data_IF_188616452413
#
_entry.id   IF_188616452413
#
_cell.length_a   1.000
_cell.length_b   1.000
_cell.length_c   1.000
_cell.angle_alpha   90.00
_cell.angle_beta   90.00
_cell.angle_gamma   90.00
#
_symmetry.space_group_name_H-M   'P 1'
#
loop_
_entity.id
_entity.type
_entity.pdbx_description
1 polymer ?
#
# COMPACT_ATOMS: atom_id res chain seq x y z
N UNK A 1 -34.42 21.71 -41.66
CA UNK A 1 -35.28 20.80 -42.13
C UNK A 1 -35.31 19.96 -40.55
N UNK A 2 -36.25 20.14 -39.76
CA UNK A 2 -37.95 19.13 -39.65
C UNK A 2 -37.40 17.48 -39.68
N UNK A 3 -38.28 16.99 -39.06
CA UNK A 3 -39.03 16.60 -38.24
C UNK A 3 -38.93 15.31 -37.37
N UNK A 4 -39.43 15.11 -35.99
CA UNK A 4 -40.70 14.81 -35.19
C UNK A 4 -40.38 13.72 -34.96
N UNK A 5 -40.51 13.50 -33.79
CA UNK A 5 -41.38 12.90 -33.07
C UNK A 5 -41.94 11.67 -33.19
N UNK A 6 -42.39 10.49 -31.91
CA UNK A 6 -43.33 9.75 -31.66
C UNK A 6 -43.26 9.25 -29.94
N UNK A 7 -43.56 9.67 -29.15
CA UNK A 7 -43.79 8.99 -27.85
C UNK A 7 -44.87 7.97 -27.86
N UNK A 8 -45.16 6.67 -27.18
CA UNK A 8 -46.01 5.63 -27.34
C UNK A 8 -46.17 5.85 -25.18
N UNK A 9 -46.87 5.67 -24.31
CA UNK A 9 -47.06 5.22 -23.44
C UNK A 9 -47.93 4.26 -23.49
N UNK A 10 -47.80 2.95 -22.41
CA UNK A 10 -49.14 1.57 -22.16
C UNK A 10 -48.70 1.56 -20.73
N UNK A 11 -49.96 2.05 -20.31
CA UNK A 11 -49.92 1.68 -18.92
C UNK A 11 -51.05 0.60 -18.70
N UNK A 12 -50.33 -0.75 -18.53
CA UNK A 12 -51.91 -2.01 -17.83
C UNK A 12 -51.89 -2.29 -16.85
N UNK A 13 -52.89 -1.77 -15.40
CA UNK A 13 -53.25 -2.01 -14.39
C UNK A 13 -53.92 -2.84 -14.10
N UNK A 14 -53.66 -3.94 -13.72
CA UNK A 14 -54.40 -5.42 -13.65
C UNK A 14 -54.91 -5.45 -11.66
N UNK A 15 -55.80 -5.40 -11.69
CA UNK A 15 -56.92 -5.37 -10.29
C UNK A 15 -57.05 -6.83 -10.19
N UNK A 16 -56.91 -7.54 -9.13
CA UNK A 16 -57.22 -8.88 -8.67
C UNK A 16 -58.05 -8.62 -7.23
N UNK A 17 -59.10 -8.70 -7.86
CA UNK A 17 -60.01 -9.05 -6.37
C UNK A 17 -60.10 -10.17 -5.44
N UNK A 18 -59.91 -10.65 -4.53
CA UNK A 18 -59.73 -11.17 -3.58
C UNK A 18 -60.87 -11.14 -2.74
N UNK A 19 -62.11 -12.02 -2.55
CA UNK A 19 -63.58 -12.43 -1.78
C UNK A 19 -63.20 -13.48 -0.56
N UNK A 20 -63.63 -12.27 0.27
CA UNK A 20 -63.89 -12.86 1.43
C UNK A 20 -64.53 -14.24 1.61
N UNK A 21 -64.33 -15.42 2.29
CA UNK A 21 -65.20 -16.37 2.87
C UNK A 21 -64.59 -16.76 4.22
N UNK A 22 -66.17 -16.17 5.08
CA UNK A 22 -66.19 -16.52 6.46
C UNK A 22 -66.30 -17.51 6.84
N UNK A 23 -65.43 -18.81 7.45
CA UNK A 23 -65.66 -20.14 7.78
C UNK A 23 -65.64 -19.57 9.61
N UNK A 24 -66.28 -19.99 10.25
CA UNK A 24 -67.05 -20.48 11.53
C UNK A 24 -66.59 -21.16 12.27
N UNK A 25 -65.95 -21.49 12.89
CA UNK A 25 -65.83 -22.87 14.27
C UNK A 25 -65.81 -22.05 15.29
N UNK A 26 -66.85 -23.01 15.82
CA UNK A 26 -67.29 -23.30 16.87
C UNK A 26 -65.52 -23.65 17.91
N UNK A 27 -65.14 -23.10 19.09
CA UNK A 27 -64.29 -23.63 19.62
C UNK A 27 -64.91 -23.98 21.32
N UNK A 28 -64.30 -25.60 20.97
CA UNK A 28 -64.36 -26.42 22.60
C UNK A 28 -63.44 -25.68 23.59
N UNK A 29 -63.49 -25.10 24.94
CA UNK A 29 -62.48 -25.16 26.02
C UNK A 29 -61.28 -25.93 26.15
N UNK A 30 -60.00 -26.12 26.12
CA UNK A 30 -59.53 -26.37 26.07
C UNK A 30 -58.86 -26.42 27.77
N UNK A 31 -58.65 -27.57 28.29
CA UNK A 31 -58.01 -27.12 29.72
C UNK A 31 -56.63 -26.84 29.69
N UNK A 32 -56.21 -26.12 30.66
CA UNK A 32 -54.90 -25.45 30.49
C UNK A 32 -53.73 -26.40 30.89
N UNK A 33 -52.81 -26.13 29.92
CA UNK A 33 -51.61 -27.11 29.47
C UNK A 33 -50.79 -26.68 31.13
N UNK A 34 -50.30 -27.73 31.54
CA UNK A 34 -49.61 -28.02 32.76
C UNK A 34 -47.77 -27.46 32.10
N UNK A 35 -47.37 -26.15 32.01
CA UNK A 35 -45.99 -25.64 31.98
C UNK A 35 -45.20 -26.53 32.72
N UNK A 36 -44.50 -27.32 31.85
CA UNK A 36 -43.18 -27.86 32.77
C UNK A 36 -42.13 -26.88 32.47
N UNK A 37 -40.96 -26.29 33.43
CA UNK A 37 -40.35 -25.69 33.11
C UNK A 37 -39.17 -25.63 31.84
N UNK A 38 -38.68 -24.97 31.28
CA UNK A 38 -38.01 -25.31 30.56
C UNK A 38 -36.63 -25.27 30.64
N UNK A 39 -35.63 -26.28 30.21
CA UNK A 39 -34.48 -26.39 31.22
C UNK A 39 -33.80 -25.24 30.60
N UNK A 40 -33.01 -24.44 31.33
CA UNK A 40 -31.92 -23.66 31.44
C UNK A 40 -31.34 -23.76 29.78
N UNK A 41 -31.64 -22.88 28.89
CA UNK A 41 -30.31 -22.95 27.77
C UNK A 41 -28.83 -23.26 28.56
N UNK A 42 -28.34 -24.33 28.07
CA UNK A 42 -27.05 -24.51 27.96
C UNK A 42 -25.85 -23.69 28.16
N UNK A 43 -24.92 -23.27 29.00
CA UNK A 43 -24.10 -21.65 29.47
C UNK A 43 -23.63 -21.47 27.81
N UNK A 44 -23.31 -19.84 27.85
CA UNK A 44 -22.69 -20.15 26.36
C UNK A 44 -21.17 -20.80 26.67
N UNK A 45 -20.84 -20.74 25.20
CA UNK A 45 -19.70 -21.79 25.21
C UNK A 45 -18.31 -20.65 25.63
N UNK A 46 -17.46 -20.86 26.48
CA UNK A 46 -16.32 -20.33 26.71
C UNK A 46 -15.53 -19.39 25.80
N UNK A 47 -15.52 -18.19 26.21
CA UNK A 47 -15.25 -17.26 24.95
C UNK A 47 -14.00 -17.96 24.12
N UNK A 48 -13.72 -17.76 22.63
CA UNK A 48 -12.55 -18.63 22.27
C UNK A 48 -11.17 -17.57 22.53
N UNK A 49 -10.18 -18.48 22.75
CA UNK A 49 -8.98 -17.26 23.16
C UNK A 49 -8.45 -17.69 21.98
N UNK A 50 -7.96 -16.86 21.18
CA UNK A 50 -7.71 -17.42 19.30
C UNK A 50 -6.20 -17.03 20.49
N UNK A 51 -5.53 -17.96 20.02
CA UNK A 51 -4.10 -17.87 20.51
C UNK A 51 -3.20 -17.23 19.63
N UNK A 52 -2.22 -16.35 20.15
CA UNK A 52 -1.32 -15.65 19.25
C UNK A 52 -0.30 -16.59 18.76
N UNK A 53 0.25 -16.45 17.54
CA UNK A 53 0.88 -17.55 16.20
C UNK A 53 2.49 -17.24 17.18
N UNK A 54 3.29 -18.54 16.99
CA UNK A 54 4.07 -18.43 16.73
C UNK A 54 5.17 -17.80 16.01
N UNK A 55 6.31 -17.42 15.81
CA UNK A 55 7.30 -16.84 14.83
C UNK A 55 7.28 -17.94 13.65
N UNK A 56 7.52 -19.19 14.07
CA UNK A 56 7.35 -20.62 12.80
C UNK A 56 6.19 -20.23 12.57
N UNK A 57 5.06 -20.13 12.91
CA UNK A 57 3.39 -19.95 11.91
C UNK A 57 3.43 -18.84 11.86
N UNK A 58 4.20 -17.77 11.73
CA UNK A 58 3.69 -17.00 11.08
C UNK A 58 4.79 -16.87 9.79
N UNK A 59 5.98 -16.84 9.94
CA UNK A 59 7.30 -17.57 9.14
C UNK A 59 7.07 -18.14 7.94
N UNK A 60 6.15 -19.11 8.04
CA UNK A 60 5.29 -20.37 7.03
C UNK A 60 4.47 -19.38 6.15
N UNK A 61 3.93 -18.24 6.79
CA UNK A 61 3.11 -17.93 6.01
C UNK A 61 4.08 -16.60 4.78
N UNK A 62 5.09 -16.49 5.04
CA UNK A 62 5.81 -15.44 4.26
C UNK A 62 6.24 -15.71 3.15
N UNK A 63 6.78 -14.91 1.80
CA UNK A 63 7.65 -15.34 0.96
C UNK A 63 9.12 -16.10 0.95
N UNK A 64 9.62 -15.12 2.32
CA UNK A 64 11.04 -16.16 2.79
C UNK A 64 10.55 -16.33 4.20
N UNK A 65 10.82 -18.19 4.08
CA UNK A 65 10.88 -18.71 5.52
C UNK A 65 11.63 -18.73 6.20
N UNK A 66 13.01 -18.05 6.27
CA UNK A 66 13.90 -17.58 7.03
C UNK A 66 14.17 -16.13 7.50
N UNK A 67 12.43 -15.65 6.76
CA UNK A 67 12.68 -13.87 7.34
C UNK A 67 13.23 -13.58 9.03
N UNK A 68 13.71 -12.59 9.41
CA UNK A 68 14.02 -12.36 10.34
C UNK A 68 12.62 -12.22 11.43
N UNK A 69 13.02 -12.64 12.74
CA UNK A 69 11.77 -12.80 13.57
C UNK A 69 10.93 -11.25 13.90
N UNK A 70 11.62 -10.23 13.33
CA UNK A 70 11.13 -8.41 13.20
C UNK A 70 10.38 -8.63 11.86
N UNK A 71 10.85 -9.26 11.00
CA UNK A 71 9.82 -9.15 9.49
C UNK A 71 8.44 -10.00 9.79
N UNK A 72 8.94 -11.29 10.48
CA UNK A 72 7.15 -12.14 10.64
C UNK A 72 6.29 -11.58 11.87
N UNK A 73 7.15 -10.35 12.75
CA UNK A 73 6.47 -9.60 13.09
C UNK A 73 5.69 -8.65 12.40
N UNK A 74 6.18 -7.85 11.85
CA UNK A 74 5.40 -7.03 10.91
C UNK A 74 4.97 -7.51 10.23
N UNK A 75 5.08 -8.42 9.14
CA UNK A 75 3.60 -9.22 8.62
C UNK A 75 2.89 -9.69 9.38
N UNK A 76 2.51 -10.06 10.39
CA UNK A 76 1.72 -10.35 11.67
C UNK A 76 0.82 -9.26 11.98
N UNK A 77 1.39 -8.06 12.32
CA UNK A 77 0.91 -7.29 12.78
C UNK A 77 0.14 -6.06 11.75
N UNK A 78 0.68 -5.76 10.81
CA UNK A 78 0.33 -5.45 9.63
C UNK A 78 -1.01 -5.84 9.17
N UNK A 79 -1.45 -7.47 9.20
CA UNK A 79 -2.50 -7.74 9.00
C UNK A 79 -3.76 -7.38 9.80
N UNK A 80 -3.39 -7.93 11.15
CA UNK A 80 -3.78 -7.77 12.17
C UNK A 80 -4.91 -6.25 11.99
N UNK A 81 -3.98 -5.03 12.34
CA UNK A 81 -4.01 -3.69 11.81
C UNK A 81 -5.33 -3.65 10.68
N UNK A 82 -4.86 -3.79 9.81
CA UNK A 82 -5.95 -3.78 8.52
C UNK A 82 -6.99 -4.44 9.29
N UNK A 83 -7.79 -5.11 10.07
CA UNK A 83 -8.91 -5.66 10.28
C UNK A 83 -10.08 -4.48 10.89
N UNK A 84 -9.10 -3.41 11.87
CA UNK A 84 -9.94 -2.59 12.30
C UNK A 84 -9.22 -0.89 11.74
N UNK A 85 -8.11 -0.76 11.41
CA UNK A 85 -7.36 0.61 11.69
C UNK A 85 -6.54 0.34 10.58
N UNK A 86 -6.31 1.63 9.60
CA UNK A 86 -5.37 2.14 8.74
C UNK A 86 -4.11 2.96 9.77
N UNK A 87 -2.69 2.85 8.72
CA UNK A 87 -1.63 3.31 9.59
C UNK A 87 -1.41 4.44 7.93
N UNK A 88 -1.26 5.44 8.49
CA UNK A 88 -1.00 6.36 7.84
C UNK A 88 0.57 6.53 7.21
N UNK A 89 0.85 7.17 6.18
CA UNK A 89 2.23 6.83 5.82
C UNK A 89 2.59 8.13 4.79
N UNK A 90 3.94 8.64 4.44
CA UNK A 90 4.05 9.65 3.55
C UNK A 90 5.80 8.99 2.67
N UNK A 91 5.96 9.52 1.78
CA UNK A 91 7.23 9.23 0.83
C UNK A 91 8.19 10.47 1.16
N UNK A 92 9.56 9.94 1.39
CA UNK A 92 10.79 10.71 1.84
C UNK A 92 9.87 12.01 3.25
N UNK A 93 9.42 11.59 4.05
CA UNK A 93 8.68 12.54 4.68
C UNK A 93 9.86 13.16 6.22
N UNK A 94 10.91 12.45 6.27
CA UNK A 94 12.05 13.04 7.09
C UNK A 94 13.11 13.31 6.51
N UNK A 95 12.87 13.20 5.08
CA UNK A 95 14.15 13.29 4.00
C UNK A 95 14.23 14.63 3.83
N UNK A 96 12.74 15.05 2.97
CA UNK A 96 12.12 16.55 2.56
C UNK A 96 11.09 17.13 2.69
N UNK A 97 10.79 18.41 2.93
CA UNK A 97 9.67 19.08 3.09
C UNK A 97 9.30 20.41 2.88
N UNK A 98 8.48 20.97 3.13
CA UNK A 98 8.25 22.28 2.63
C UNK A 98 7.91 23.08 4.41
N UNK A 99 8.67 24.17 4.06
CA UNK A 99 8.51 25.22 5.16
C UNK A 99 6.99 26.19 4.95
N UNK A 100 6.85 26.67 3.72
CA UNK A 100 5.88 26.89 2.92
C UNK A 100 5.81 26.67 1.07
N UNK A 101 4.94 27.32 0.98
CA UNK A 101 4.40 27.17 -0.30
C UNK A 101 5.98 27.62 -1.59
N UNK A 102 6.51 28.15 -1.43
CA UNK A 102 8.02 28.43 -1.96
C UNK A 102 9.61 27.64 -1.67
N UNK A 103 9.17 27.27 -0.15
CA UNK A 103 10.18 26.85 0.68
C UNK A 103 10.49 25.50 1.47
N UNK A 104 11.54 24.84 0.78
CA UNK A 104 12.22 23.35 1.21
C UNK A 104 12.69 23.63 2.15
N UNK A 105 12.55 22.95 2.95
CA UNK A 105 13.55 22.70 4.47
C UNK A 105 14.42 21.96 3.93
N UNK A 106 14.27 21.35 2.79
CA UNK A 106 15.21 20.09 2.34
C UNK A 106 14.88 19.88 1.19
N UNK A 107 15.69 19.52 0.59
CA UNK A 107 15.30 19.01 -1.57
C UNK A 107 16.18 17.76 -1.18
N UNK A 108 15.67 17.05 -2.64
CA UNK A 108 16.39 15.74 -3.04
C UNK A 108 17.90 16.05 -3.82
N UNK A 109 18.07 17.24 -4.28
CA UNK A 109 19.48 17.47 -4.62
C UNK A 109 20.65 18.33 -3.55
N UNK A 110 20.27 18.48 -2.56
CA UNK A 110 21.02 19.35 -1.32
C UNK A 110 20.54 18.79 -0.41
N UNK A 111 21.35 17.81 0.04
CA UNK A 111 20.76 17.28 1.19
C UNK A 111 22.11 17.42 1.93
N UNK A 112 23.04 18.58 1.59
CA UNK A 112 23.84 19.39 2.78
C UNK A 112 23.67 20.82 3.04
N UNK A 113 23.38 21.11 3.97
CA UNK A 113 23.92 19.67 5.12
C UNK A 113 22.89 18.84 5.70
N UNK A 114 23.07 17.40 5.97
CA UNK A 114 22.69 16.48 6.18
C UNK A 114 20.93 16.82 7.15
N UNK A 115 19.73 16.74 5.90
CA UNK A 115 19.02 16.89 6.85
C UNK A 115 18.41 16.77 8.29
N UNK A 116 17.72 17.39 8.94
CA UNK A 116 17.56 17.19 10.29
C UNK A 116 16.46 15.88 10.50
N UNK A 117 16.80 15.54 11.25
CA UNK A 117 16.31 13.65 11.47
C UNK A 117 14.74 13.62 11.67
N UNK A 118 14.70 14.99 13.15
CA UNK A 118 13.45 14.86 13.37
C UNK A 118 12.69 15.70 12.85
N UNK A 119 12.66 16.11 11.42
CA UNK A 119 11.80 17.21 10.89
C UNK A 119 10.66 16.47 9.82
N UNK A 120 9.65 16.65 9.97
CA UNK A 120 8.45 16.16 9.01
C UNK A 120 7.58 16.98 8.86
N UNK A 121 6.93 17.68 8.16
CA UNK A 121 5.74 18.43 7.37
C UNK A 121 4.46 17.46 7.87
N UNK A 122 4.26 16.45 8.44
CA UNK A 122 3.14 15.48 8.95
C UNK A 122 3.18 16.21 10.13
N UNK A 123 4.74 15.81 11.12
CA UNK A 123 4.46 15.76 12.54
C UNK A 123 4.39 17.32 12.75
N UNK A 124 5.08 18.24 11.95
CA UNK A 124 4.54 19.85 11.96
C UNK A 124 3.10 20.07 12.74
N UNK A 125 2.69 19.64 11.42
CA UNK A 125 0.98 20.11 11.29
C UNK A 125 0.14 19.25 12.33
N UNK A 126 0.60 18.01 12.66
CA UNK A 126 -0.65 16.82 13.41
C UNK A 126 0.36 16.32 14.82
N UNK A 127 1.56 17.36 14.98
CA UNK A 127 2.27 16.55 16.52
C UNK A 127 2.57 15.21 16.67
N UNK A 128 2.31 14.33 15.17
CA UNK A 128 2.45 12.53 15.14
C UNK A 128 3.55 12.80 13.98
N UNK A 129 4.74 11.71 13.82
CA UNK A 129 5.22 11.42 12.68
C UNK A 129 3.68 10.54 11.87
N UNK A 130 3.70 10.42 10.56
CA UNK A 130 3.53 9.10 10.12
C UNK A 130 4.21 8.06 11.03
N UNK A 131 3.38 6.94 10.38
CA UNK A 131 3.63 5.42 10.57
C UNK A 131 4.29 4.56 9.71
N UNK A 132 4.26 4.98 8.35
CA UNK A 132 4.83 4.39 7.38
C UNK A 132 6.06 5.42 6.40
N UNK A 133 7.21 4.76 6.38
CA UNK A 133 7.64 5.80 5.87
C UNK A 133 8.47 5.45 4.53
N UNK A 134 7.68 6.03 3.68
CA UNK A 134 8.16 5.95 2.29
C UNK A 134 9.56 6.31 2.23
N UNK A 135 10.26 5.49 0.97
CA UNK A 135 11.73 5.43 0.52
C UNK A 135 11.94 5.27 -0.96
N UNK A 136 12.91 5.21 -1.70
CA UNK A 136 12.95 4.68 -2.96
C UNK A 136 14.80 4.34 -3.00
N UNK A 137 14.93 3.33 -3.59
CA UNK A 137 16.01 2.44 -4.24
C UNK A 137 16.85 3.27 -4.99
N UNK A 138 16.41 4.20 -5.69
CA UNK A 138 16.84 5.31 -7.12
C UNK A 138 18.07 5.32 -7.24
N UNK A 139 18.47 6.10 -6.13
CA UNK A 139 20.00 6.44 -5.84
C UNK A 139 20.77 6.00 -5.17
N UNK A 140 20.04 4.29 -4.54
CA UNK A 140 20.77 3.60 -3.63
C UNK A 140 21.76 2.38 -4.31
N UNK A 141 20.94 1.83 -5.47
CA UNK A 141 20.90 0.57 -5.76
C UNK A 141 20.71 0.85 -7.47
N UNK A 142 21.66 1.69 -7.97
CA UNK A 142 21.47 1.77 -9.55
C UNK A 142 23.11 1.39 -10.13
N UNK A 143 23.15 1.21 -11.12
CA UNK A 143 24.19 1.33 -12.06
C UNK A 143 25.38 2.82 -12.54
N UNK A 144 24.28 3.56 -11.69
CA UNK A 144 25.54 5.12 -11.59
C UNK A 144 26.04 4.99 -10.51
N UNK A 145 27.14 5.77 -10.73
CA UNK A 145 28.28 6.15 -9.31
C UNK A 145 28.40 7.28 -9.12
N UNK A 146 29.12 7.56 -8.34
CA UNK A 146 29.50 9.04 -7.99
C UNK A 146 28.99 9.35 -6.45
N UNK A 147 29.95 10.31 -5.67
CA UNK A 147 29.95 10.92 -4.45
C UNK A 147 28.56 10.96 -3.86
N UNK A 148 27.83 11.78 -5.11
CA UNK A 148 26.02 11.83 -4.89
C UNK A 148 25.77 10.97 -4.40
N UNK A 149 25.40 9.82 -4.48
CA UNK A 149 24.69 8.47 -5.00
C UNK A 149 25.29 7.78 -3.42
N UNK A 150 26.83 8.20 -2.79
CA UNK A 150 27.24 7.53 -1.64
C UNK A 150 26.56 8.52 -0.37
N UNK A 151 26.49 9.52 -0.56
CA UNK A 151 25.89 10.67 -0.04
C UNK A 151 24.46 10.31 0.22
N UNK A 152 23.58 10.18 -0.62
CA UNK A 152 22.61 9.60 -0.78
C UNK A 152 21.99 8.15 -0.51
N UNK A 153 22.85 7.18 -0.11
CA UNK A 153 22.67 6.10 0.48
C UNK A 153 23.30 5.97 1.81
N UNK A 154 23.87 7.03 2.43
CA UNK A 154 23.80 7.18 3.94
C UNK A 154 22.77 7.81 4.69
N UNK A 155 22.53 9.22 4.06
CA UNK A 155 21.05 9.38 4.15
C UNK A 155 19.55 8.90 4.41
N UNK A 156 19.32 7.78 3.43
CA UNK A 156 18.73 6.94 3.44
C UNK A 156 18.65 5.99 4.27
N UNK A 157 19.95 5.19 4.77
CA UNK A 157 20.19 4.47 5.87
C UNK A 157 19.95 5.09 7.01
N UNK A 158 20.46 5.95 7.16
CA UNK A 158 20.37 6.44 8.73
C UNK A 158 18.57 7.13 8.94
N UNK A 159 18.04 7.92 8.00
CA UNK A 159 16.67 7.64 8.21
C UNK A 159 15.53 6.88 8.20
N UNK A 160 16.10 5.56 7.45
CA UNK A 160 15.52 4.35 7.75
C UNK A 160 15.54 3.89 9.62
N UNK A 161 16.87 3.44 9.53
CA UNK A 161 16.98 3.13 11.03
C UNK A 161 16.54 4.31 12.27
N UNK A 162 16.54 5.49 11.74
CA UNK A 162 15.98 6.69 12.78
C UNK A 162 14.11 6.27 12.78
N UNK A 163 13.45 5.84 11.71
CA UNK A 163 12.53 5.40 11.51
C UNK A 163 12.19 4.39 12.50
N UNK A 164 12.64 3.20 11.98
CA UNK A 164 12.64 1.71 12.97
C UNK A 164 12.36 2.13 14.39
N UNK A 165 13.82 2.56 14.99
CA UNK A 165 14.21 3.35 15.89
C UNK A 165 12.84 3.87 16.83
N UNK A 166 12.07 4.80 15.75
CA UNK A 166 10.65 5.27 16.04
C UNK A 166 9.48 4.22 16.41
N UNK A 167 9.68 3.39 15.92
CA UNK A 167 8.38 1.95 15.77
C UNK A 167 7.77 2.39 14.44
N UNK A 168 8.34 3.23 13.56
CA UNK A 168 8.08 3.03 12.10
C UNK A 168 7.92 2.02 11.23
N UNK A 169 7.42 2.03 10.23
CA UNK A 169 7.57 0.71 8.73
C UNK A 169 8.20 1.60 8.04
N UNK A 170 9.15 0.95 7.13
CA UNK A 170 9.81 1.28 6.40
C UNK A 170 8.89 0.74 4.88
N UNK A 171 9.02 1.12 3.79
CA UNK A 171 8.95 0.80 2.60
C UNK A 171 9.48 1.38 1.49
N UNK A 172 10.11 0.87 0.87
CA UNK A 172 11.16 1.08 -0.60
C UNK A 172 10.45 0.80 -1.89
N UNK A 173 10.00 1.79 -2.65
CA UNK A 173 9.59 1.82 -3.87
C UNK A 173 11.24 1.19 -4.61
N UNK A 174 11.35 1.45 -6.22
CA UNK A 174 12.46 1.21 -6.81
C UNK A 174 12.26 1.81 -8.18
N UNK A 175 12.53 3.33 -8.71
CA UNK A 175 12.42 3.71 -9.67
C UNK A 175 13.95 3.36 -10.37
N UNK A 176 14.21 2.12 -10.80
CA UNK A 176 15.42 1.44 -11.56
C UNK A 176 15.34 2.67 -12.94
N UNK A 177 16.24 2.93 -12.82
CA UNK A 177 17.17 3.23 -14.76
C UNK A 177 17.24 2.36 -15.21
N UNK A 178 16.88 2.31 -16.56
CA UNK A 178 16.57 1.51 -17.89
C UNK A 178 18.07 0.98 -17.71
N UNK A 179 18.73 -0.01 -17.54
CA UNK A 179 20.31 -0.45 -17.55
C UNK A 179 20.72 -1.02 -18.62
N UNK A 180 19.45 -0.82 -19.74
CA UNK A 180 20.29 -1.12 -20.93
C UNK A 180 19.98 -0.13 -22.19
N UNK A 181 19.58 1.32 -21.50
CA UNK A 181 19.89 2.94 -22.43
C UNK A 181 20.99 3.09 -22.04
N UNK A 182 22.05 3.31 -22.83
CA UNK A 182 23.58 3.78 -23.41
C UNK A 182 23.26 5.30 -22.04
N UNK A 183 22.36 6.09 -21.78
CA UNK A 183 22.77 7.14 -21.47
C UNK A 183 21.75 7.93 -20.34
N UNK A 184 22.33 9.00 -19.44
CA UNK A 184 21.80 9.59 -18.47
C UNK A 184 20.34 8.84 -17.82
N UNK A 185 20.57 7.79 -17.40
CA UNK A 185 19.47 6.67 -16.71
C UNK A 185 18.19 7.37 -16.86
N UNK A 186 16.90 6.53 -17.32
CA UNK A 186 15.72 7.10 -16.65
C UNK A 186 15.05 5.89 -16.81
N UNK A 187 14.10 6.02 -15.24
CA UNK A 187 12.99 4.71 -15.05
C UNK A 187 12.14 5.23 -16.39
N UNK A 188 11.88 6.31 -16.76
CA UNK A 188 10.82 6.73 -17.99
C UNK A 188 10.86 5.83 -19.09
N UNK A 189 10.19 5.59 -19.69
CA UNK A 189 10.18 5.28 -21.37
C UNK A 189 10.42 6.04 -21.90
N UNK A 190 9.80 7.18 -22.34
CA UNK A 190 10.05 8.45 -22.88
C UNK A 190 11.28 9.19 -22.89
N UNK A 191 12.22 9.01 -21.95
CA UNK A 191 13.05 9.55 -21.84
C UNK A 191 14.39 8.69 -22.12
N UNK A 192 14.31 7.01 -21.84
CA UNK A 192 15.00 5.94 -22.22
C UNK A 192 14.55 5.07 -23.17
N UNK A 193 13.43 5.38 -23.90
CA UNK A 193 12.96 3.98 -24.72
C UNK A 193 13.81 2.85 -25.08
N UNK A 194 14.30 2.16 -24.68
CA UNK A 194 14.67 0.70 -25.18
C UNK A 194 14.11 -0.40 -24.02
N UNK A 195 13.84 -1.56 -25.03
CA UNK A 195 13.48 -2.81 -24.18
C UNK A 195 14.56 -3.08 -23.44
N UNK A 196 14.47 -3.64 -22.14
CA UNK A 196 15.26 -4.00 -20.69
C UNK A 196 14.77 -5.41 -20.70
N UNK A 197 13.52 -5.90 -20.14
CA UNK A 197 13.39 -6.66 -19.23
C UNK A 197 13.98 -8.06 -20.01
N UNK A 198 13.93 -8.50 -21.33
CA UNK A 198 14.29 -9.57 -21.92
C UNK A 198 15.94 -9.56 -21.65
N UNK A 199 16.68 -8.54 -21.75
CA UNK A 199 18.19 -7.98 -21.66
C UNK A 199 18.46 -8.08 -20.38
N UNK A 200 17.49 -8.01 -19.22
CA UNK A 200 18.11 -8.25 -17.67
C UNK A 200 17.66 -9.91 -17.22
N UNK A 201 16.96 -10.46 -17.86
CA UNK A 201 16.57 -11.82 -17.68
C UNK A 201 17.67 -13.17 -17.47
N UNK A 202 17.64 -13.97 -17.21
CA UNK A 202 18.77 -15.29 -17.31
C UNK A 202 19.13 -15.02 -18.74
N UNK A 203 20.31 -14.92 -19.28
CA UNK A 203 20.55 -15.12 -20.67
C UNK A 203 20.79 -13.88 -21.09
N UNK A 204 20.26 -12.95 -20.53
CA UNK A 204 20.19 -11.45 -21.50
C UNK A 204 21.40 -10.80 -21.40
N UNK A 205 21.67 -9.84 -22.20
CA UNK A 205 23.22 -8.86 -22.27
C UNK A 205 23.61 -8.56 -20.68
N UNK A 206 22.27 -7.87 -20.39
CA UNK A 206 23.14 -6.49 -19.13
C UNK A 206 22.21 -7.74 -18.30
N UNK A 207 21.88 -9.07 -17.77
CA UNK A 207 21.58 -9.95 -16.88
C UNK A 207 22.40 -9.62 -15.44
N UNK A 208 24.39 -9.28 -16.07
CA UNK A 208 25.12 -8.80 -14.93
C UNK A 208 25.16 -7.65 -14.12
N UNK A 209 24.83 -6.89 -15.06
CA UNK A 209 24.22 -5.48 -14.49
C UNK A 209 22.83 -5.60 -13.79
N UNK A 210 21.84 -6.22 -14.04
CA UNK A 210 21.04 -6.05 -13.25
C UNK A 210 21.34 -6.68 -11.82
N UNK A 211 22.22 -7.96 -11.81
CA UNK A 211 22.49 -8.52 -10.53
C UNK A 211 23.35 -7.93 -9.71
N UNK A 212 24.50 -7.19 -10.14
CA UNK A 212 25.26 -5.94 -9.91
C UNK A 212 24.17 -5.07 -8.86
N UNK A 213 23.05 -4.06 -9.57
CA UNK A 213 21.92 -3.53 -8.71
C UNK A 213 21.40 -4.02 -7.68
N UNK A 214 20.98 -5.52 -8.13
CA UNK A 214 20.53 -6.17 -6.65
C UNK A 214 21.55 -6.56 -5.58
N UNK A 215 23.09 -6.71 -5.98
CA UNK A 215 23.73 -6.51 -5.01
C UNK A 215 23.55 -5.40 -3.74
N UNK A 216 23.60 -4.64 -4.70
CA UNK A 216 23.75 -3.13 -4.19
C UNK A 216 22.43 -2.76 -3.09
N UNK A 217 20.98 -3.48 -4.17
CA UNK A 217 19.79 -3.65 -2.71
C UNK A 217 20.07 -4.01 -1.51
N UNK A 218 20.71 -5.47 -1.92
CA UNK A 218 21.07 -6.51 -0.59
C UNK A 218 22.17 -6.32 0.42
N UNK A 219 23.09 -5.66 -0.37
CA UNK A 219 24.04 -4.97 0.67
C UNK A 219 23.52 -3.62 1.37
N UNK A 220 23.17 -2.68 1.15
CA UNK A 220 22.21 -1.88 1.86
C UNK A 220 20.91 -2.26 3.19
N UNK A 221 20.43 -3.40 2.16
CA UNK A 221 19.39 -3.89 2.90
C UNK A 221 19.64 -4.97 4.35
N UNK A 222 21.03 -5.25 4.26
CA UNK A 222 21.88 -5.89 5.55
C UNK A 222 22.87 -5.02 6.23
N UNK A 223 22.79 -3.60 5.61
CA UNK A 223 22.91 -2.47 6.62
C UNK A 223 22.21 -1.94 7.34
N UNK A 224 21.23 -1.86 7.36
CA UNK A 224 20.16 -1.47 8.41
C UNK A 224 19.96 -2.24 9.24
N UNK A 225 20.82 -1.59 10.60
CA UNK A 225 20.37 -2.20 12.07
C UNK A 225 20.20 -0.98 12.75
N UNK A 226 18.78 -1.78 13.48
CA UNK A 226 18.59 -0.76 14.58
C UNK A 226 19.05 -0.89 15.68
N UNK A 227 18.95 0.26 16.84
CA UNK A 227 19.62 0.42 17.88
C UNK A 227 19.23 -0.44 18.92
N UNK A 228 18.45 -1.63 18.91
CA UNK A 228 18.73 -2.74 19.21
C UNK A 228 19.10 -3.95 18.37
N UNK A 229 20.34 -3.45 17.89
CA UNK A 229 21.07 -4.24 16.87
C UNK A 229 20.19 -5.33 15.93
N UNK A 230 18.94 -5.74 15.84
CA UNK A 230 17.98 -5.97 14.81
C UNK A 230 18.33 -5.49 13.59
N UNK A 231 17.89 -6.34 12.39
CA UNK A 231 18.22 -6.08 11.08
C UNK A 231 16.70 -5.06 10.69
N UNK A 232 16.74 -4.29 10.50
CA UNK A 232 15.24 -3.43 10.14
C UNK A 232 14.80 -3.91 9.21
N UNK A 233 13.59 -4.58 9.22
CA UNK A 233 12.46 -4.94 8.50
C UNK A 233 11.93 -3.86 7.32
N UNK A 234 11.91 -4.06 5.84
CA UNK A 234 11.51 -2.93 4.87
C UNK A 234 10.31 -3.76 3.97
N UNK A 235 9.57 -2.99 3.89
CA UNK A 235 8.11 -3.71 2.59
C UNK A 235 9.27 -3.29 1.41
N UNK A 236 9.40 -3.96 0.66
CA UNK A 236 10.64 -3.79 -0.88
C UNK A 236 9.53 -3.97 -2.17
N UNK A 237 9.15 -2.80 -2.67
CA UNK A 237 8.14 -2.80 -3.76
C UNK A 237 8.99 -2.39 -4.79
N UNK A 238 9.37 -3.90 -5.63
CA UNK A 238 10.21 -3.25 -7.25
C UNK A 238 8.92 -3.34 -8.06
N UNK A 239 9.04 -2.44 -9.31
CA UNK A 239 8.65 -2.82 -10.88
C UNK A 239 6.86 -2.44 -10.59
N UNK A 240 6.41 -1.30 -9.68
CA UNK A 240 4.75 -0.76 -10.00
C UNK A 240 4.93 -0.03 -10.86
N UNK A 241 3.49 0.19 -10.95
CA UNK A 241 2.63 0.68 -11.60
C UNK A 241 2.83 -0.10 -13.16
N UNK A 242 2.91 -1.05 -13.38
CA UNK A 242 3.37 -2.17 -14.42
C UNK A 242 2.41 -2.07 -15.38
N UNK A 243 0.76 -1.95 -14.93
CA UNK A 243 -0.51 -2.16 -16.02
C UNK A 243 -0.31 -0.59 -16.47
N UNK A 244 0.58 0.28 -16.54
CA UNK A 244 0.89 1.59 -17.15
C UNK A 244 1.55 1.65 -18.03
N UNK A 245 2.18 2.94 -18.97
CA UNK A 245 3.17 2.77 -19.89
C UNK A 245 4.26 3.43 -20.02
N UNK A 246 4.38 4.12 -18.57
CA UNK A 246 5.09 5.20 -18.71
C UNK A 246 6.57 4.82 -18.12
N UNK A 247 6.68 3.69 -17.68
CA UNK A 247 8.42 2.70 -16.78
C UNK A 247 8.30 1.72 -18.11
N UNK A 248 9.70 1.67 -18.04
CA UNK A 248 10.08 0.61 -18.98
C UNK A 248 9.61 -0.51 -18.86
N UNK A 249 9.36 -1.21 -17.58
CA UNK A 249 8.86 -2.57 -16.95
C UNK A 249 7.08 -2.82 -17.17
N UNK A 250 6.76 -1.09 -17.59
CA UNK A 250 5.28 -1.09 -17.75
C UNK A 250 4.71 -2.48 -19.10
N UNK A 251 3.53 -2.45 -18.90
CA UNK A 251 2.54 -3.21 -19.65
C UNK A 251 2.64 -2.97 -21.30
N UNK A 252 3.06 -2.09 -21.50
CA UNK A 252 3.24 -1.85 -23.62
C UNK A 252 4.26 -2.02 -23.81
N UNK A 253 5.50 -2.45 -22.80
CA UNK A 253 6.85 -2.55 -23.49
C UNK A 253 7.50 -3.84 -23.08
N UNK A 254 7.37 -4.47 -22.19
CA UNK A 254 7.67 -5.93 -21.89
C UNK A 254 6.10 -7.12 -21.72
N UNK A 255 5.82 -8.71 -22.15
CA UNK A 255 5.00 -9.08 -22.14
C UNK A 255 4.51 -9.50 -20.61
N UNK A 256 3.53 -10.10 -20.10
CA UNK A 256 3.05 -10.40 -19.10
C UNK A 256 4.26 -11.65 -18.24
N UNK A 257 4.59 -11.86 -19.80
CA UNK A 257 5.16 -13.36 -18.85
C UNK A 257 6.80 -12.86 -18.72
N UNK A 258 7.50 -12.22 -19.02
CA UNK A 258 8.50 -11.13 -19.16
C UNK A 258 8.36 -10.86 -17.71
N UNK A 259 7.39 -9.75 -17.49
CA UNK A 259 7.46 -9.41 -16.31
C UNK A 259 7.32 -10.21 -14.55
N UNK A 260 6.55 -11.19 -15.12
CA UNK A 260 6.37 -12.33 -13.76
C UNK A 260 7.67 -12.69 -14.34
N UNK A 261 8.88 -13.70 -14.99
CA UNK A 261 9.88 -13.56 -15.17
C UNK A 261 11.04 -13.17 -14.04
N UNK A 262 11.03 -11.30 -14.41
CA UNK A 262 11.31 -10.56 -14.24
C UNK A 262 11.45 -10.11 -12.47
N UNK A 263 10.24 -9.88 -11.95
CA UNK A 263 10.00 -9.92 -10.47
C UNK A 263 10.03 -11.59 -9.87
N UNK A 264 9.54 -12.30 -10.24
CA UNK A 264 10.04 -13.98 -9.76
C UNK A 264 11.63 -13.63 -9.70
N UNK A 265 12.57 -13.61 -10.57
CA UNK A 265 14.11 -13.93 -10.74
C UNK A 265 14.95 -12.39 -9.26
N UNK A 266 13.94 -11.16 -9.00
CA UNK A 266 14.03 -10.79 -8.20
C UNK A 266 13.91 -11.31 -6.98
N UNK A 267 12.91 -11.54 -6.49
CA UNK A 267 12.81 -11.83 -4.93
C UNK A 267 13.65 -13.27 -5.04
N UNK A 268 13.30 -14.21 -5.90
CA UNK A 268 14.29 -15.42 -5.74
C UNK A 268 15.88 -15.37 -5.58
N UNK A 269 16.34 -14.24 -6.15
CA UNK A 269 17.79 -13.89 -6.35
C UNK A 269 18.36 -13.02 -5.31
N UNK A 270 17.37 -12.32 -4.96
CA UNK A 270 17.80 -11.27 -3.65
C UNK A 270 17.64 -12.49 -2.15
N UNK A 271 16.96 -13.14 -2.08
CA UNK A 271 16.18 -14.26 -1.09
C UNK A 271 17.40 -15.23 -0.98
N UNK A 272 17.45 -16.35 -1.83
CA UNK A 272 18.08 -17.41 -2.18
C UNK A 272 19.83 -17.06 -2.12
N UNK A 273 19.78 -15.97 -3.20
CA UNK A 273 21.49 -16.33 -3.51
C UNK A 273 22.30 -15.01 -2.45
N UNK A 274 21.59 -13.65 -2.12
CA UNK A 274 21.96 -12.44 -1.50
C UNK A 274 21.51 -12.62 -0.25
N UNK A 275 20.93 -13.66 0.07
CA UNK A 275 20.62 -13.82 1.34
C UNK A 275 19.79 -12.49 2.19
N UNK A 276 19.15 -12.03 2.12
CA UNK A 276 18.36 -10.89 2.27
C UNK A 276 17.06 -11.53 2.64
N UNK A 277 16.94 -11.29 4.27
CA UNK A 277 16.03 -11.62 5.12
C UNK A 277 15.23 -11.09 6.06
N UNK A 278 15.01 -9.05 5.56
CA UNK A 278 14.51 -8.47 6.62
C UNK A 278 13.57 -7.72 5.08
N UNK A 279 13.18 -8.35 3.81
CA UNK A 279 12.66 -7.88 3.15
C UNK A 279 10.53 -8.73 3.50
N UNK A 280 9.78 -7.78 3.28
CA UNK A 280 8.20 -8.38 3.08
C UNK A 280 8.54 -7.35 1.51
N UNK A 281 8.05 -8.60 0.25
CA UNK A 281 7.97 -8.02 -1.06
C UNK A 281 6.30 -7.95 -0.96
N UNK A 282 6.33 -6.42 -1.47
CA UNK A 282 5.28 -6.07 -2.22
C UNK A 282 5.06 -6.29 -3.90
N UNK A 283 3.70 -6.07 -4.51
CA UNK A 283 3.53 -5.93 -5.28
C UNK A 283 2.26 -5.13 -5.71
N UNK A 284 2.35 -4.36 -6.66
CA UNK A 284 1.55 -3.22 -6.96
C UNK A 284 1.38 -2.79 -8.26
N UNK A 285 -0.04 -2.59 -8.96
CA UNK A 285 -0.30 -2.01 -10.11
C UNK A 285 -0.98 -0.61 -9.61
N UNK A 286 -0.91 -0.45 -11.04
CA UNK A 286 -1.40 1.19 -10.69
C UNK A 286 -3.40 0.96 -10.73
N UNK A 287 -3.80 1.68 -11.39
CA UNK A 287 -5.44 1.70 -11.51
C UNK A 287 -6.23 0.53 -12.62
N UNK A 288 -5.72 0.19 -13.23
CA UNK A 288 -5.84 -0.23 -14.75
C UNK A 288 -6.89 -1.79 -14.60
N UNK A 289 -7.39 -1.61 -13.93
CA UNK A 289 -7.84 -3.13 -13.51
C UNK A 289 -9.22 -2.73 -12.82
N UNK A 290 -10.51 -3.47 -13.02
CA UNK A 290 -11.92 -3.70 -12.60
C UNK A 290 -12.79 -5.22 -12.49
N UNK A 291 -11.54 -6.10 -12.24
CA UNK A 291 -11.76 -7.19 -11.61
C UNK A 291 -10.56 -8.08 -11.51
N UNK A 292 -11.03 -9.11 -10.24
CA UNK A 292 -9.26 -10.17 -9.85
C UNK A 292 -9.03 -9.91 -11.03
N UNK A 293 -9.40 -10.90 -12.16
CA UNK A 293 -8.91 -11.47 -13.12
C UNK A 293 -7.54 -10.70 -13.51
N UNK A 294 -8.09 -9.29 -13.94
CA UNK A 294 -7.25 -8.07 -14.44
C UNK A 294 -6.32 -7.79 -13.31
N UNK A 295 -6.61 -7.44 -12.16
CA UNK A 295 -5.52 -7.50 -11.69
C UNK A 295 -4.71 -8.47 -11.11
N UNK A 296 -4.66 -9.60 -11.21
CA UNK A 296 -3.49 -10.96 -11.54
C UNK A 296 -3.09 -10.93 -12.80
N UNK A 297 -3.26 -10.32 -13.85
CA UNK A 297 -2.92 -10.39 -15.31
C UNK A 297 -1.09 -10.93 -15.22
N UNK A 298 -0.58 -9.37 -14.84
CA UNK A 298 1.09 -9.56 -14.17
C UNK A 298 1.31 -10.24 -13.20
N UNK A 299 0.74 -10.31 -12.27
CA UNK A 299 0.88 -11.16 -10.98
C UNK A 299 1.80 -12.48 -11.00
N UNK A 300 2.97 -11.89 -10.08
CA UNK A 300 3.68 -13.29 -10.16
C UNK A 300 3.70 -14.39 -9.48
N UNK A 301 3.01 -15.00 -8.80
CA UNK A 301 2.70 -15.81 -7.72
C UNK A 301 2.56 -15.77 -6.66
N UNK A 302 1.64 -16.54 -5.80
CA UNK A 302 1.76 -16.39 -4.18
C UNK A 302 2.87 -16.70 -3.28
N UNK A 303 3.74 -17.62 -4.23
CA UNK A 303 5.39 -17.65 -3.21
C UNK A 303 6.29 -16.11 -3.54
N UNK A 304 5.96 -14.99 -4.49
CA UNK A 304 6.77 -14.38 -4.44
C UNK A 304 6.24 -12.90 -3.85
N UNK A 305 5.17 -12.82 -3.37
CA UNK A 305 4.71 -11.15 -2.46
C UNK A 305 3.55 -11.80 -1.25
N UNK A 306 4.28 -10.95 -0.74
CA UNK A 306 3.93 -10.79 0.70
C UNK A 306 2.59 -9.45 1.00
N UNK A 307 2.87 -8.28 0.50
CA UNK A 307 2.26 -7.56 0.28
C UNK A 307 1.28 -7.43 -1.31
N UNK A 308 0.06 -6.97 -0.94
CA UNK A 308 -0.58 -7.13 -2.27
C UNK A 308 -1.21 -5.50 -2.12
N UNK A 309 -1.16 -4.50 -3.47
CA UNK A 309 -1.28 -3.33 -3.39
C UNK A 309 -1.83 -2.63 -4.62
N UNK A 310 -2.14 -1.33 -4.12
CA UNK A 310 -2.74 -0.87 -5.77
C UNK A 310 -1.85 1.09 -5.89
N UNK A 311 -1.50 1.71 -6.86
CA UNK A 311 -1.46 2.68 -6.80
C UNK A 311 -3.02 3.84 -7.40
N UNK A 312 -3.05 4.52 -6.54
CA UNK A 312 -4.09 4.94 -7.47
C UNK A 312 -4.47 6.62 -7.08
N UNK A 313 -3.76 7.20 -8.01
CA UNK A 313 -4.39 9.17 -7.99
C UNK A 313 -5.17 9.55 -8.49
N UNK A 314 -5.00 8.85 -10.37
CA UNK A 314 -6.19 9.12 -10.89
C UNK A 314 -7.99 9.09 -10.33
N UNK A 315 -8.34 8.20 -10.00
CA UNK A 315 -9.29 8.02 -9.49
C UNK A 315 -10.03 8.88 -8.77
N UNK A 316 -9.20 9.42 -7.49
CA UNK A 316 -9.55 10.36 -6.28
C UNK A 316 -9.87 11.22 -6.97
N UNK A 317 -8.57 12.17 -7.98
CA UNK A 317 -8.46 13.22 -8.16
C UNK A 317 -9.64 13.63 -9.34
N UNK A 318 -10.42 12.56 -9.82
CA UNK A 318 -11.21 13.12 -11.30
C UNK A 318 -12.75 12.32 -10.43
N UNK A 319 -12.99 12.43 -9.19
CA UNK A 319 -14.71 12.10 -8.93
C UNK A 319 -14.76 10.84 -8.96
N UNK A 320 -13.68 10.00 -9.31
CA UNK A 320 -13.92 8.63 -9.39
C UNK A 320 -13.43 7.91 -8.16
N UNK A 321 -14.01 8.62 -6.63
CA UNK A 321 -14.15 7.65 -5.81
C UNK A 321 -13.96 5.94 -4.93
N UNK A 322 -15.85 6.17 -6.04
CA UNK A 322 -16.11 4.72 -5.91
C UNK A 322 -15.46 3.49 -6.57
N UNK A 323 -14.79 4.12 -8.24
CA UNK A 323 -14.30 3.06 -8.32
C UNK A 323 -12.57 2.68 -7.76
N UNK A 324 -12.11 3.83 -6.92
CA UNK A 324 -10.93 3.47 -6.40
C UNK A 324 -10.70 2.48 -5.12
N UNK A 325 -12.59 2.78 -4.25
CA UNK A 325 -13.04 2.13 -3.47
C UNK A 325 -13.31 0.78 -3.99
N UNK A 326 -14.05 0.07 -5.19
CA UNK A 326 -14.21 -1.07 -5.83
C UNK A 326 -12.74 -1.45 -5.86
N UNK A 327 -11.83 -1.27 -6.51
CA UNK A 327 -10.74 -1.38 -6.95
C UNK A 327 -9.87 -1.75 -4.72
N UNK A 328 -9.59 -1.33 -4.47
CA UNK A 328 -9.11 -1.66 -2.77
C UNK A 328 -10.28 -2.79 -2.61
N UNK A 329 -11.63 -2.75 -2.56
CA UNK A 329 -11.82 -4.14 -2.29
C UNK A 329 -11.40 -4.91 -3.10
N UNK A 330 -10.86 -4.91 -4.47
CA UNK A 330 -10.71 -6.14 -5.18
C UNK A 330 -9.11 -6.53 -4.38
N UNK A 331 -8.54 -5.45 -4.20
CA UNK A 331 -7.00 -5.92 -3.49
C UNK A 331 -7.08 -6.66 -1.98
N UNK A 332 -8.08 -5.86 -0.96
CA UNK A 332 -8.49 -6.95 -0.04
C UNK A 332 -8.59 -7.81 -0.04
N UNK A 333 -9.85 -7.91 -0.29
CA UNK A 333 -10.63 -9.46 -0.92
C UNK A 333 -9.69 -10.89 -1.50
N UNK A 334 -8.69 -10.36 -2.25
CA UNK A 334 -7.83 -11.05 -2.98
C UNK A 334 -6.51 -11.38 -1.37
N UNK A 335 -6.13 -10.63 -1.08
CA UNK A 335 -5.08 -10.47 0.14
C UNK A 335 -5.85 -11.65 1.24
N UNK A 336 -7.11 -11.12 1.74
CA UNK A 336 -7.71 -11.93 2.82
C UNK A 336 -7.71 -13.47 2.36
N UNK A 337 -8.03 -14.21 1.10
CA UNK A 337 -8.38 -15.11 0.26
C UNK A 337 -6.67 -15.45 0.37
N UNK A 338 -5.82 -15.38 0.67
CA UNK A 338 -4.53 -15.54 0.31
C UNK A 338 -3.46 -15.41 1.63
N UNK A 339 -4.08 -14.99 2.66
CA UNK A 339 -3.47 -14.27 4.04
C UNK A 339 -2.55 -13.71 3.36
N UNK A 340 -2.15 -12.92 2.48
CA UNK A 340 -1.16 -11.63 2.47
C UNK A 340 -1.84 -10.22 3.23
N UNK A 341 -0.78 -9.63 3.32
CA UNK A 341 -1.48 -7.82 3.68
C UNK A 341 -1.92 -7.13 2.33
N UNK A 342 -2.75 -6.26 2.59
CA UNK A 342 -2.87 -5.25 1.39
C UNK A 342 -2.72 -3.89 1.84
N UNK A 343 -2.52 -3.41 1.13
CA UNK A 343 -2.56 -1.88 1.23
C UNK A 343 -3.06 -0.63 0.01
N UNK A 344 -2.80 0.65 0.51
CA UNK A 344 -3.27 1.38 -0.55
C UNK A 344 -1.50 1.93 -0.54
N UNK A 345 -0.69 1.63 -1.50
CA UNK A 345 0.92 1.29 -1.55
C UNK A 345 1.02 2.99 -1.77
N UNK A 346 0.45 3.58 -3.13
CA UNK A 346 0.90 5.21 -3.48
C UNK A 346 -0.70 5.97 -3.90
N UNK A 347 -0.65 7.38 -3.53
CA UNK A 347 -2.21 7.91 -3.71
C UNK A 347 -1.48 9.23 -3.58
N UNK A 348 -2.58 10.27 -4.01
CA UNK A 348 -2.06 11.49 -3.11
C UNK A 348 -3.51 13.02 -4.14
N UNK A 349 -3.33 13.99 -4.00
CA UNK A 349 -3.65 14.97 -4.52
C UNK A 349 -2.76 15.42 -5.98
N UNK A 350 -2.96 15.52 -6.84
CA UNK A 350 -2.43 16.30 -8.45
C UNK A 350 -2.29 17.53 -8.54
N UNK A 351 -2.76 18.42 -7.13
CA UNK A 351 -3.51 19.31 -7.49
C UNK A 351 -3.25 20.88 -6.32
N UNK A 352 -2.12 20.32 -5.51
CA UNK A 352 -1.78 20.95 -3.94
C UNK A 352 -2.73 21.30 -3.36
N UNK A 353 -3.74 20.51 -2.75
CA UNK A 353 -5.10 20.69 -2.44
C UNK A 353 -5.90 21.84 -3.18
N UNK A 354 -6.29 22.38 -4.57
CA UNK A 354 -7.03 22.87 -4.52
C UNK A 354 -8.53 22.69 -4.23
N UNK A 355 -8.58 21.66 -3.14
CA UNK A 355 -10.18 21.18 -2.76
C UNK A 355 -9.24 20.68 -1.10
N UNK A 356 -9.16 21.88 -0.27
CA UNK A 356 -8.19 21.74 0.85
C UNK A 356 -9.28 20.55 1.89
N UNK A 357 -10.23 20.09 1.84
CA UNK A 357 -10.94 19.29 2.54
C UNK A 357 -10.90 17.40 1.70
N UNK A 358 -9.26 17.27 0.88
CA UNK A 358 -9.42 16.51 0.42
C UNK A 358 -9.31 14.77 1.20
N UNK A 359 -8.63 15.13 2.00
CA UNK A 359 -7.95 13.95 3.18
C UNK A 359 -9.41 13.46 3.90
N UNK A 360 -10.19 14.34 4.79
CA UNK A 360 -11.75 13.82 4.84
C UNK A 360 -13.08 13.68 3.85
N UNK A 361 -12.63 14.00 3.06
CA UNK A 361 -14.06 14.20 1.58
C UNK A 361 -13.70 12.84 0.30
N UNK A 362 -12.16 12.78 0.55
CA UNK A 362 -11.90 12.12 -0.60
C UNK A 362 -11.08 10.59 -0.25
N UNK A 363 -10.29 11.00 0.31
CA UNK A 363 -9.41 10.08 0.58
C UNK A 363 -9.86 9.13 2.10
N UNK A 364 -10.31 9.65 2.95
CA UNK A 364 -10.99 8.99 4.02
C UNK A 364 -12.12 7.76 3.99
N UNK A 365 -13.02 8.26 3.42
CA UNK A 365 -14.37 8.49 2.46
C UNK A 365 -13.93 7.49 1.34
N UNK A 366 -13.08 7.14 0.65
CA UNK A 366 -12.50 5.91 -0.08
C UNK A 366 -12.14 4.77 0.36
N UNK A 367 -11.38 5.30 1.57
CA UNK A 367 -10.54 4.48 2.81
C UNK A 367 -11.99 3.59 3.53
N UNK A 368 -12.98 4.16 3.57
CA UNK A 368 -13.89 3.67 4.16
C UNK A 368 -15.54 3.16 3.91
N UNK A 369 -15.98 3.68 2.70
CA UNK A 369 -16.72 3.34 1.63
C UNK A 369 -16.95 1.44 1.47
N UNK A 370 -16.24 1.04 0.81
CA UNK A 370 -16.03 -0.55 1.44
C UNK A 370 -15.73 -1.00 2.42
N UNK A 371 -15.57 -2.12 3.09
CA UNK A 371 -15.37 -2.64 4.40
C UNK A 371 -14.04 -3.67 3.66
N UNK A 372 -13.37 -2.71 3.77
CA UNK A 372 -11.60 -3.04 2.98
C UNK A 372 -10.76 -3.58 4.69
N UNK A 373 -9.81 -4.11 4.51
CA UNK A 373 -8.81 -4.58 5.52
C UNK A 373 -7.66 -4.34 5.18
N UNK A 374 -6.87 -2.62 4.97
CA UNK A 374 -5.99 -2.15 4.61
C UNK A 374 -4.90 -2.14 5.39
N UNK A 375 -3.81 -2.59 5.23
CA UNK A 375 -2.93 -2.12 6.24
C UNK A 375 -2.22 -0.31 6.09
N UNK A 376 -2.33 0.05 5.19
CA UNK A 376 -1.80 1.19 5.28
C UNK A 376 -1.88 1.77 3.82
N UNK A 377 -2.10 3.28 4.17
CA UNK A 377 -2.17 4.28 2.57
C UNK A 377 -0.58 4.89 2.93
N UNK A 378 -0.16 5.06 1.86
CA UNK A 378 1.02 6.11 1.47
C UNK A 378 0.82 7.46 0.60
N UNK A 379 0.66 8.23 0.88
CA UNK A 379 0.61 9.44 0.05
C UNK A 379 2.23 10.00 -0.42
N UNK A 380 2.36 10.59 -1.46
CA UNK A 380 3.84 10.91 -2.05
C UNK A 380 4.69 11.61 -1.32
N UNK A 381 5.81 12.40 -1.93
CA UNK A 381 6.61 13.32 -1.33
C UNK A 381 6.41 14.79 -1.43
N UNK A 382 7.06 15.19 -0.33
CA UNK A 382 6.41 16.84 -0.75
C UNK A 382 8.03 17.70 -1.70
N UNK A 383 7.38 18.70 -2.42
CA UNK A 383 8.34 19.18 -2.96
C UNK A 383 7.78 20.47 -3.36
N UNK A 384 8.73 21.55 -3.36
CA UNK A 384 8.08 23.02 -4.00
C UNK A 384 7.34 23.12 -5.14
N UNK A 385 7.01 22.34 -5.94
CA UNK A 385 6.04 21.90 -6.83
C UNK A 385 5.32 21.12 -7.56
N UNK A 386 4.91 19.87 -5.96
CA UNK A 386 3.86 19.18 -5.57
C UNK A 386 3.99 18.70 -4.68
N UNK A 387 3.18 19.01 -4.01
CA UNK A 387 2.93 18.10 -2.60
C UNK A 387 1.74 17.66 -2.16
N UNK A 388 2.14 16.57 -1.39
CA UNK A 388 1.05 15.43 -0.45
C UNK A 388 0.44 15.53 0.85
N UNK A 389 1.08 16.56 1.51
CA UNK A 389 0.61 17.22 3.07
C UNK A 389 0.71 17.94 2.84
N UNK A 390 -0.19 19.04 3.54
CA UNK A 390 0.34 20.12 4.40
C UNK A 390 1.08 20.47 4.58
N UNK A 391 1.75 21.72 4.40
CA UNK A 391 2.45 22.50 5.36
C UNK A 391 2.03 23.19 6.38
N UNK A 392 2.43 23.64 7.47
CA UNK A 392 2.04 24.01 8.49
C UNK A 392 1.08 25.76 7.92
N UNK A 393 0.07 26.12 8.04
CA UNK A 393 -0.52 27.01 7.59
C UNK A 393 -1.14 27.03 6.42
N UNK A 394 -0.79 25.77 6.01
CA UNK A 394 -1.23 26.01 4.60
C UNK A 394 -3.16 25.32 4.76
N UNK A 395 -4.11 25.62 4.01
CA UNK A 395 -5.25 26.02 3.70
C UNK A 395 -5.84 24.50 4.29
N UNK A 396 -5.73 23.33 3.53
CA UNK A 396 -5.85 21.87 3.90
C UNK A 396 -5.43 21.42 5.43
N UNK A 397 -4.65 22.20 6.28
CA UNK A 397 -4.19 21.83 8.01
C UNK A 397 -5.44 21.67 8.30
N UNK A 398 -6.15 22.06 8.74
CA UNK A 398 -7.50 22.05 9.41
C UNK A 398 -8.11 20.37 9.00
N UNK A 399 -8.01 19.96 7.97
CA UNK A 399 -8.98 18.78 7.32
C UNK A 399 -7.97 18.02 7.48
N UNK A 400 -6.64 17.83 7.45
CA UNK A 400 -5.56 16.76 7.41
C UNK A 400 -5.22 16.37 9.08
N UNK A 401 -5.56 17.45 10.16
CA UNK A 401 -5.61 17.17 11.21
C UNK A 401 -7.19 16.41 11.70
N UNK A 402 -8.26 16.66 10.87
CA UNK A 402 -9.38 16.15 11.13
C UNK A 402 -9.07 14.52 10.59
N UNK A 403 -8.40 14.33 9.55
CA UNK A 403 -8.15 12.97 9.42
C UNK A 403 -7.21 12.37 10.15
N UNK A 404 -6.12 12.86 10.94
CA UNK A 404 -5.57 12.36 11.67
C UNK A 404 -6.36 11.34 13.13
N UNK A 405 -7.28 12.98 13.14
CA UNK A 405 -7.80 12.48 14.45
C UNK A 405 -9.17 10.90 14.31
N UNK A 406 -9.01 10.79 13.13
CA UNK A 406 -10.19 9.91 13.60
C UNK A 406 -9.97 8.35 13.33
N UNK A 407 -11.13 7.88 14.30
CA UNK A 407 -10.87 6.76 14.73
C UNK A 407 -10.28 5.52 13.97
N UNK A 408 -10.41 5.88 12.89
CA UNK A 408 -9.83 4.25 11.98
C UNK A 408 -8.32 4.48 11.62
N UNK A 409 -7.77 5.94 11.45
CA UNK A 409 -6.54 6.34 10.87
C UNK A 409 -5.24 6.10 11.81
N UNK A 410 -4.24 5.75 12.25
CA UNK A 410 -3.17 5.77 12.76
C UNK A 410 -2.14 6.07 12.58
N UNK A 411 -1.72 7.24 13.10
CA UNK A 411 -0.09 8.05 13.15
C UNK A 411 0.51 7.34 13.90
N UNK A 412 1.96 7.91 14.14
CA UNK A 412 2.65 7.09 15.01
C UNK A 412 2.29 7.17 17.16
N UNK A 413 1.77 8.01 17.00
CA UNK A 413 0.87 8.03 18.46
C UNK A 413 0.08 7.21 18.66
N UNK A 414 -0.92 6.49 17.66
CA UNK A 414 -1.41 5.85 17.87
C UNK A 414 -1.54 4.21 17.38
N UNK A 415 0.29 4.13 16.53
CA UNK A 415 0.03 3.11 16.31
C UNK A 415 0.62 1.94 17.20
N UNK A 416 0.59 0.88 17.40
CA UNK A 416 1.40 -0.50 18.01
C UNK A 416 2.43 -0.69 17.97
N UNK A 417 3.34 -1.28 18.60
CA UNK A 417 4.65 -2.30 18.15
C UNK A 417 4.39 -3.00 17.08
N UNK A 418 5.05 -2.75 16.31
CA UNK A 418 4.87 -3.64 14.96
C UNK A 418 6.00 -4.65 14.78
N UNK A 419 6.82 -4.72 15.85
CA UNK A 419 8.20 -6.14 15.19
C UNK A 419 8.18 -6.95 16.57
N UNK A 420 7.08 -7.23 17.27
CA UNK A 420 6.67 -8.11 18.53
C UNK A 420 5.36 -8.63 18.03
N UNK A 421 4.94 -10.07 18.20
CA UNK A 421 4.14 -10.67 18.18
C UNK A 421 3.46 -10.56 19.68
N UNK A 422 2.41 -10.18 19.93
CA UNK A 422 1.76 -9.90 21.13
C UNK A 422 0.37 -10.15 21.50
#
# INVERSE_FOLDING_TARGET
MKRNCVSVNFCLLLLMLFSNGFFSFCNKPSEPATTTPNPNPPPPPPPTVIAIPTIAEVRSMLVDKNATEETAALFYNLKNISKTNILFGHQDDTKRGLTNATTQWANEQHLTPHPPTDKSDVKEVTTSYPVVYGHDFQHIADFLTGNWFDYEKDIARQLTIEAYNRGGVNTYAWHYDNPVAKTDGSFYWDKAPTEAVTNILPGGSHHEVYKNSLKEVADFAKSLIGADGKLVPVIFRPFHEFDGGWFWWGATHCSASDYKALYQFTVTYLKENLGVRNFLYAWSPDRNFTSEAAYLERYPGDTYVDVVGTDNYWDLNNGFSAAASNKLKIVSDYAKAKNKVAAMTETGTIDNFSKPDWFTNTLLKTLTDQKVELAYVLVWANTKNSFYTPYKGHAAEADFIKFKNDAYVFFASEAPGMYQIK
#
